data_IF_244733603201
#
_entry.id   IF_244733603201
#
_cell.length_a   1.000
_cell.length_b   1.000
_cell.length_c   1.000
_cell.angle_alpha   90.00
_cell.angle_beta   90.00
_cell.angle_gamma   90.00
#
_symmetry.space_group_name_H-M   'P 1'
#
loop_
_entity.id
_entity.type
_entity.pdbx_description
1 polymer ?
#
# COMPACT_ATOMS: atom_id res chain seq x y z
N UNK A 1 -3.00 8.57 21.78
CA UNK A 1 -3.03 7.35 20.62
C UNK A 1 -3.00 8.20 19.09
N UNK A 2 -3.86 8.80 18.37
CA UNK A 2 -4.20 8.92 17.16
C UNK A 2 -2.43 10.03 16.41
N UNK A 3 -1.81 10.31 17.33
CA UNK A 3 -0.31 11.26 17.62
C UNK A 3 0.56 10.45 16.96
N UNK A 4 0.61 9.11 17.52
CA UNK A 4 1.28 8.31 17.91
C UNK A 4 1.87 7.75 16.33
N UNK A 5 0.79 7.25 15.30
CA UNK A 5 0.67 6.89 14.12
C UNK A 5 1.39 8.40 12.95
N UNK A 6 1.51 9.80 13.04
CA UNK A 6 1.80 10.39 12.36
C UNK A 6 0.31 11.62 11.83
N UNK A 7 0.88 13.10 11.97
CA UNK A 7 -0.36 13.18 11.59
C UNK A 7 -0.53 14.37 10.31
N UNK A 8 -1.52 14.58 10.26
CA UNK A 8 -1.40 15.56 8.44
C UNK A 8 -2.29 16.60 8.86
N UNK A 9 -1.79 17.61 7.83
CA UNK A 9 -2.19 19.25 8.15
C UNK A 9 -4.23 19.53 7.94
N UNK A 10 -5.07 19.95 8.02
CA UNK A 10 -6.37 19.65 7.97
C UNK A 10 -6.70 19.40 5.90
N UNK A 11 -5.98 20.36 5.03
CA UNK A 11 -5.89 20.57 3.78
C UNK A 11 -5.49 19.13 3.07
N UNK A 12 -4.94 18.06 3.85
CA UNK A 12 -4.01 17.03 3.17
C UNK A 12 -5.11 16.32 1.69
N UNK A 13 -6.26 16.07 2.72
CA UNK A 13 -6.98 15.40 1.77
C UNK A 13 -7.44 16.24 0.29
N UNK A 14 -7.54 17.20 0.42
CA UNK A 14 -7.61 17.85 -1.03
C UNK A 14 -6.30 18.25 -1.58
N UNK A 15 -5.33 18.52 -1.46
CA UNK A 15 -4.08 19.44 -1.80
C UNK A 15 -3.12 17.82 -1.96
N UNK A 16 -3.12 16.97 -1.40
CA UNK A 16 -2.36 15.46 -1.69
C UNK A 16 -3.29 14.12 -1.92
N UNK A 17 -4.53 13.52 -0.90
CA UNK A 17 -4.75 12.27 -1.61
C UNK A 17 -5.97 12.11 -2.64
N UNK A 18 -7.16 13.42 -2.65
CA UNK A 18 -7.93 13.30 -3.85
C UNK A 18 -7.27 13.44 -5.16
N UNK A 19 -5.82 14.69 -4.72
CA UNK A 19 -5.91 14.54 -6.72
C UNK A 19 -5.24 13.55 -6.78
N UNK A 20 -4.04 13.03 -6.09
CA UNK A 20 -3.49 11.28 -6.59
C UNK A 20 -4.86 10.38 -6.88
N UNK A 21 -5.74 10.13 -5.83
CA UNK A 21 -6.84 9.44 -6.40
C UNK A 21 -7.51 9.24 -7.11
N UNK A 22 -8.18 10.90 -8.24
CA UNK A 22 -8.72 11.10 -8.99
C UNK A 22 -8.15 11.67 -10.37
N UNK A 23 -6.52 11.85 -10.09
CA UNK A 23 -6.02 12.52 -11.39
C UNK A 23 -6.64 13.58 -11.74
N UNK A 24 -7.06 13.48 -13.43
CA UNK A 24 -7.79 13.96 -14.20
C UNK A 24 -8.93 14.90 -14.21
N UNK A 25 -9.41 13.19 -13.01
CA UNK A 25 -10.92 13.85 -12.58
C UNK A 25 -11.36 14.67 -11.28
N UNK A 26 -10.18 15.18 -10.83
CA UNK A 26 -10.49 15.86 -9.66
C UNK A 26 -10.68 17.62 -10.13
N UNK A 27 -10.05 17.76 -10.72
CA UNK A 27 -10.03 19.32 -11.60
C UNK A 27 -11.98 19.46 -12.68
N UNK A 28 -11.81 17.88 -13.03
CA UNK A 28 -13.27 18.09 -13.34
C UNK A 28 -14.78 17.87 -12.66
N UNK A 29 -14.34 17.02 -11.82
CA UNK A 29 -15.39 16.92 -10.78
C UNK A 29 -15.69 18.69 -10.06
N UNK A 30 -14.50 19.42 -9.61
CA UNK A 30 -14.86 20.94 -9.65
C UNK A 30 -15.17 21.80 -9.99
N UNK A 31 -14.86 21.45 -11.60
CA UNK A 31 -15.27 21.88 -12.86
C UNK A 31 -17.16 21.53 -12.90
N UNK A 32 -17.68 20.38 -12.50
CA UNK A 32 -19.07 19.81 -12.44
C UNK A 32 -19.70 20.98 -11.50
N UNK A 33 -19.33 21.70 -10.83
CA UNK A 33 -20.19 22.57 -9.78
C UNK A 33 -21.00 23.27 -10.74
N UNK A 34 -19.91 24.04 -11.41
CA UNK A 34 -20.66 24.87 -12.57
C UNK A 34 -21.13 25.17 -13.91
N UNK A 35 -21.00 23.07 -14.54
CA UNK A 35 -21.07 22.62 -15.55
C UNK A 35 -22.56 21.67 -15.47
N UNK A 36 -22.64 21.36 -14.26
CA UNK A 36 -23.66 20.10 -14.31
C UNK A 36 -24.25 20.23 -13.04
N UNK A 37 -25.19 21.36 -12.71
CA UNK A 37 -26.27 21.89 -11.69
C UNK A 37 -26.53 20.82 -11.10
N UNK A 38 -27.19 19.25 -11.55
CA UNK A 38 -27.33 18.53 -11.15
C UNK A 38 -26.43 17.62 -10.35
N UNK A 39 -25.17 17.97 -10.84
CA UNK A 39 -24.28 17.17 -9.51
C UNK A 39 -24.15 17.96 -8.77
N UNK A 40 -24.15 19.00 -8.36
CA UNK A 40 -23.66 19.94 -7.03
C UNK A 40 -24.21 19.37 -5.57
N UNK A 41 -25.52 19.03 -5.30
CA UNK A 41 -25.94 18.07 -4.17
C UNK A 41 -24.83 16.79 -3.99
N UNK A 42 -24.23 16.13 -5.10
CA UNK A 42 -23.69 14.80 -4.43
C UNK A 42 -21.92 15.42 -4.60
N UNK A 43 -22.15 16.54 -5.07
CA UNK A 43 -20.02 16.76 -4.80
C UNK A 43 -20.45 17.65 -3.35
N UNK A 44 -21.12 18.98 -3.14
CA UNK A 44 -21.01 19.26 -2.29
C UNK A 44 -21.06 18.31 -1.13
N UNK A 45 -22.09 17.66 -0.81
CA UNK A 45 -22.18 16.38 0.41
C UNK A 45 -20.64 15.54 0.40
N UNK A 46 -20.27 15.22 -0.92
CA UNK A 46 -18.92 14.28 -0.59
C UNK A 46 -17.89 15.10 -0.31
N UNK A 47 -18.08 16.72 -0.72
CA UNK A 47 -16.99 17.93 -0.15
C UNK A 47 -16.89 17.92 1.53
N UNK A 48 -18.37 18.14 1.69
CA UNK A 48 -18.59 18.08 3.37
C UNK A 48 -18.19 16.82 3.89
N UNK A 49 -18.33 15.48 3.75
CA UNK A 49 -17.51 14.25 4.03
C UNK A 49 -16.28 14.53 4.15
N UNK A 50 -15.73 15.12 3.16
CA UNK A 50 -14.12 14.82 2.82
C UNK A 50 -13.43 15.96 4.51
N UNK A 51 -14.48 17.44 3.98
CA UNK A 51 -13.76 18.45 5.06
C UNK A 51 -14.09 17.72 6.79
N UNK A 52 -14.83 17.18 7.19
CA UNK A 52 -15.35 16.87 8.57
C UNK A 52 -14.50 15.57 8.79
N UNK A 53 -13.96 14.99 7.89
CA UNK A 53 -12.54 13.43 8.01
C UNK A 53 -11.23 14.40 8.10
N UNK A 54 -11.49 15.52 7.39
CA UNK A 54 -9.91 16.47 7.85
C UNK A 54 -9.72 17.20 9.23
N UNK A 55 -10.57 17.05 9.93
CA UNK A 55 -10.33 17.59 11.30
C UNK A 55 -9.92 16.56 12.12
N UNK A 56 -9.59 14.83 11.69
CA UNK A 56 -9.14 14.06 12.34
C UNK A 56 -7.15 14.28 11.94
N UNK A 57 -6.54 14.51 13.33
CA UNK A 57 -5.45 14.43 13.31
C UNK A 57 -4.59 13.60 12.30
N UNK A 58 -4.86 12.29 12.29
CA UNK A 58 -4.13 11.09 11.73
C UNK A 58 -5.53 11.04 10.12
N UNK A 59 -4.45 11.10 9.11
CA UNK A 59 -5.40 10.59 8.04
C UNK A 59 -4.75 9.73 6.67
N UNK A 60 -5.54 9.13 6.42
CA UNK A 60 -5.49 8.09 5.46
C UNK A 60 -6.64 7.80 4.55
N UNK A 61 -5.97 8.31 3.47
CA UNK A 61 -6.98 8.01 2.01
C UNK A 61 -8.47 6.70 1.95
N UNK A 62 -8.16 5.56 2.77
CA UNK A 62 -8.98 4.53 3.21
C UNK A 62 -10.19 5.09 3.90
N UNK A 63 -10.17 6.49 4.53
CA UNK A 63 -11.12 7.07 5.69
C UNK A 63 -11.82 7.86 4.33
N UNK A 64 -11.52 8.66 3.37
CA UNK A 64 -12.09 9.08 2.33
C UNK A 64 -12.35 8.38 1.07
N UNK A 65 -12.21 7.46 1.01
CA UNK A 65 -11.90 6.61 -0.25
C UNK A 65 -13.80 6.29 -1.22
N UNK A 66 -14.96 6.68 0.03
CA UNK A 66 -16.26 6.63 -0.45
C UNK A 66 -16.52 7.40 -1.70
N UNK A 67 -15.70 8.63 -1.38
CA UNK A 67 -15.90 10.00 -2.11
C UNK A 67 -15.43 9.98 -3.22
N UNK A 68 -14.34 9.00 -3.69
CA UNK A 68 -13.77 8.72 -5.03
C UNK A 68 -14.84 8.42 -6.07
N UNK A 69 -15.58 7.06 -6.00
CA UNK A 69 -16.23 7.65 -7.04
C UNK A 69 -18.10 8.39 -7.23
N UNK A 70 -18.21 9.12 -6.48
CA UNK A 70 -19.06 9.98 -6.46
C UNK A 70 -18.46 11.16 -7.33
N UNK A 71 -17.12 11.57 -7.06
CA UNK A 71 -16.67 12.16 -7.34
C UNK A 71 -15.92 11.87 -8.68
N UNK A 72 -15.51 11.26 -9.39
CA UNK A 72 -15.58 10.39 -10.92
C UNK A 72 -17.24 10.74 -11.62
N UNK A 73 -17.98 10.65 -10.90
CA UNK A 73 -19.20 10.33 -11.84
C UNK A 73 -19.93 11.74 -12.29
N UNK A 74 -19.53 12.88 -11.14
CA UNK A 74 -19.52 14.26 -11.10
C UNK A 74 -18.60 14.24 -12.68
N UNK A 75 -17.19 13.77 -12.32
CA UNK A 75 -16.43 14.47 -13.41
C UNK A 75 -16.43 13.97 -14.84
N UNK A 76 -17.10 12.46 -14.87
CA UNK A 76 -17.47 12.13 -16.11
C UNK A 76 -18.91 13.10 -16.60
N UNK A 77 -19.50 13.53 -15.69
CA UNK A 77 -20.94 14.31 -16.63
C UNK A 77 -20.39 15.82 -16.86
N UNK A 78 -19.33 16.47 -15.98
CA UNK A 78 -18.58 17.36 -16.32
C UNK A 78 -17.85 17.25 -18.09
N UNK A 79 -16.97 16.10 -17.93
CA UNK A 79 -16.32 16.02 -19.14
C UNK A 79 -17.29 15.70 -20.44
N UNK A 80 -18.41 15.06 -20.51
CA UNK A 80 -19.41 14.99 -21.38
C UNK A 80 -19.90 16.25 -21.56
N UNK A 81 -20.21 17.20 -21.14
CA UNK A 81 -20.32 18.61 -21.07
C UNK A 81 -19.59 19.33 -21.67
N UNK A 82 -18.30 19.45 -21.51
CA UNK A 82 -17.19 20.10 -22.30
C UNK A 82 -17.09 19.43 -23.72
N UNK A 83 -16.91 17.77 -24.06
CA UNK A 83 -17.12 17.20 -24.92
C UNK A 83 -18.34 17.32 -26.21
N UNK A 84 -19.88 17.97 -25.53
CA UNK A 84 -20.53 18.19 -26.15
C UNK A 84 -20.54 20.01 -26.61
N UNK A 85 -19.75 20.47 -26.30
CA UNK A 85 -19.58 21.90 -26.26
C UNK A 85 -18.29 21.99 -27.55
N UNK A 86 -17.25 20.62 -28.03
CA UNK A 86 -16.72 20.51 -28.87
C UNK A 86 -16.92 20.77 -30.67
N UNK A 87 -16.65 21.83 -31.81
CA UNK A 87 -17.34 21.79 -32.91
C UNK A 87 -17.60 20.05 -33.10
N UNK A 88 -18.60 19.63 -34.19
CA UNK A 88 -18.61 18.39 -34.84
C UNK A 88 -17.44 18.03 -35.82
N UNK A 89 -16.52 17.63 -35.86
CA UNK A 89 -15.37 17.53 -36.54
C UNK A 89 -15.99 16.93 -37.88
N UNK A 90 -17.58 16.59 -38.19
CA UNK A 90 -17.59 16.51 -39.48
C UNK A 90 -18.18 17.43 -40.24
N UNK A 91 -18.68 18.31 -39.72
CA UNK A 91 -19.78 19.95 -39.93
C UNK A 91 -18.32 21.12 -40.24
N UNK A 92 -17.25 21.13 -39.60
CA UNK A 92 -16.57 22.09 -39.10
C UNK A 92 -16.43 23.00 -40.54
N UNK A 93 -16.20 23.68 -40.73
CA UNK A 93 -15.52 24.27 -41.72
C UNK A 93 -14.91 26.00 -41.42
N UNK A 94 -13.63 26.11 -41.84
CA UNK A 94 -12.89 26.96 -40.77
C UNK A 94 -11.52 26.25 -40.03
N UNK A 95 -9.98 26.79 -39.89
CA UNK A 95 -8.72 26.25 -39.71
C UNK A 95 -9.09 26.33 -38.29
N UNK A 96 -9.64 27.71 -37.78
CA UNK A 96 -9.83 27.40 -36.26
C UNK A 96 -10.75 26.85 -35.48
N UNK A 97 -11.81 26.30 -35.71
CA UNK A 97 -12.69 25.38 -35.73
C UNK A 97 -12.27 24.01 -35.80
N UNK A 98 -11.54 23.98 -36.98
CA UNK A 98 -10.56 22.40 -36.97
C UNK A 98 -9.53 22.29 -35.95
N UNK A 99 -8.98 23.79 -35.40
CA UNK A 99 -8.17 23.12 -34.58
C UNK A 99 -9.02 22.71 -33.01
N UNK A 100 -9.73 23.29 -32.77
CA UNK A 100 -10.31 23.07 -31.68
C UNK A 100 -11.40 21.83 -31.59
N UNK A 101 -11.89 21.78 -32.61
CA UNK A 101 -12.55 20.20 -32.66
C UNK A 101 -11.98 18.87 -32.42
N UNK A 102 -10.61 19.05 -33.31
CA UNK A 102 -9.44 17.94 -33.09
C UNK A 102 -8.44 18.19 -31.71
N UNK A 103 -8.00 19.37 -31.46
CA UNK A 103 -7.24 19.64 -30.50
C UNK A 103 -8.17 19.59 -29.01
N UNK A 104 -9.57 19.92 -29.00
CA UNK A 104 -10.26 19.38 -28.16
C UNK A 104 -10.39 17.95 -27.63
N UNK A 105 -10.56 17.50 -28.65
CA UNK A 105 -10.63 15.75 -28.29
C UNK A 105 -9.70 15.35 -28.22
N UNK A 106 -8.59 15.44 -28.85
CA UNK A 106 -7.07 14.90 -28.68
C UNK A 106 -6.18 15.14 -26.81
N UNK A 107 -7.04 16.51 -26.39
CA UNK A 107 -6.59 16.51 -25.38
C UNK A 107 -7.42 15.46 -24.15
N UNK A 108 -9.04 15.99 -24.51
CA UNK A 108 -9.72 14.80 -23.75
C UNK A 108 -9.39 13.09 -23.60
N UNK A 109 -8.49 12.57 -24.63
CA UNK A 109 -8.21 11.48 -25.12
C UNK A 109 -7.05 11.14 -24.23
N UNK A 110 -5.99 12.37 -24.84
CA UNK A 110 -4.79 12.47 -23.97
C UNK A 110 -4.66 12.44 -22.14
N UNK A 111 -5.52 12.81 -21.90
CA UNK A 111 -5.70 13.86 -20.45
C UNK A 111 -6.10 11.98 -19.91
N UNK A 112 -7.27 10.74 -20.45
CA UNK A 112 -7.66 9.58 -20.12
C UNK A 112 -6.77 8.39 -20.25
N UNK A 113 -5.59 8.90 -21.23
CA UNK A 113 -4.62 7.79 -21.53
C UNK A 113 -3.48 8.22 -20.43
N UNK A 114 -3.49 9.58 -20.09
CA UNK A 114 -2.36 9.94 -18.99
C UNK A 114 -2.98 9.31 -17.75
N UNK A 115 -4.94 9.11 -17.77
CA UNK A 115 -4.90 8.85 -16.11
C UNK A 115 -4.68 7.31 -16.18
N UNK A 116 -5.11 6.77 -17.40
CA UNK A 116 -5.13 5.23 -16.88
C UNK A 116 -3.46 4.45 -16.88
N UNK A 117 -2.58 5.33 -17.72
CA UNK A 117 -1.03 5.11 -17.52
C UNK A 117 -0.27 5.29 -15.92
N UNK A 118 -0.50 6.07 -15.48
CA UNK A 118 -0.34 6.90 -14.04
C UNK A 118 -1.42 5.43 -13.00
N UNK A 119 -2.37 5.13 -13.50
CA UNK A 119 -3.20 3.95 -12.45
C UNK A 119 -2.22 2.96 -12.65
N UNK A 120 -1.71 2.43 -13.77
CA UNK A 120 -1.32 1.80 -13.98
C UNK A 120 -0.10 1.37 -13.03
N UNK A 121 0.57 2.67 -12.97
CA UNK A 121 1.84 2.62 -12.20
C UNK A 121 1.96 2.70 -10.97
N UNK A 122 0.30 3.31 -10.47
CA UNK A 122 0.57 2.75 -9.13
C UNK A 122 -0.49 1.59 -9.05
N UNK A 123 -0.65 0.77 -9.39
CA UNK A 123 -0.82 -0.53 -9.31
C UNK A 123 0.16 -1.22 -9.40
N UNK A 124 1.40 -1.21 -10.06
CA UNK A 124 2.05 -1.76 -10.55
C UNK A 124 3.03 -1.35 -9.15
N UNK A 125 2.99 -0.10 -8.37
CA UNK A 125 3.43 0.36 -6.77
C UNK A 125 3.18 -0.79 -6.22
N UNK A 126 1.62 -0.69 -6.03
CA UNK A 126 1.18 -1.31 -4.94
C UNK A 126 1.45 -2.85 -5.05
N UNK A 127 1.82 -3.47 -6.13
CA UNK A 127 2.07 -5.18 -5.80
C UNK A 127 3.25 -5.47 -4.82
N UNK A 128 4.28 -3.97 -4.81
CA UNK A 128 5.84 -4.00 -3.92
C UNK A 128 5.16 -3.26 -2.80
N UNK A 129 3.76 -2.88 -2.28
CA UNK A 129 3.71 -2.40 -1.03
C UNK A 129 3.89 -3.22 -0.04
N UNK A 130 3.78 -4.91 0.09
CA UNK A 130 3.09 -5.95 0.97
C UNK A 130 4.68 -6.90 0.60
N UNK A 131 5.83 -6.22 1.08
CA UNK A 131 6.97 -7.00 1.55
C UNK A 131 7.45 -7.99 2.65
N UNK A 132 6.16 -8.00 3.96
CA UNK A 132 6.22 -8.91 5.00
C UNK A 132 5.42 -9.84 4.54
N UNK A 133 4.21 -9.92 3.79
CA UNK A 133 3.10 -10.61 3.20
C UNK A 133 4.15 -11.60 1.87
N UNK A 134 4.20 -11.10 1.29
CA UNK A 134 5.76 -11.99 0.62
C UNK A 134 6.60 -12.44 0.96
N UNK A 135 7.58 -11.69 2.22
CA UNK A 135 8.29 -12.73 2.55
C UNK A 135 7.88 -13.94 3.46
N UNK A 136 7.00 -13.75 4.39
CA UNK A 136 6.16 -14.73 4.94
C UNK A 136 5.57 -16.00 4.14
N UNK A 137 5.14 -15.76 2.46
CA UNK A 137 4.98 -16.69 1.75
C UNK A 137 5.85 -17.45 0.87
N UNK A 138 6.80 -16.44 0.65
CA UNK A 138 8.38 -17.26 0.16
C UNK A 138 8.96 -17.95 1.33
N UNK A 139 8.82 -17.35 2.90
CA UNK A 139 9.50 -18.44 3.98
C UNK A 139 8.59 -19.81 3.84
N UNK A 140 7.59 -19.61 3.63
CA UNK A 140 6.77 -20.74 4.16
C UNK A 140 6.29 -21.88 2.54
N UNK A 141 6.99 -21.28 1.53
CA UNK A 141 7.03 -21.80 0.17
C UNK A 141 8.43 -22.95 0.21
N UNK A 142 9.50 -21.99 1.00
CA UNK A 142 10.95 -22.76 1.09
C UNK A 142 11.07 -24.06 1.76
N UNK A 143 10.45 -23.91 3.31
CA UNK A 143 10.07 -24.72 4.21
C UNK A 143 9.67 -25.86 3.93
N UNK A 144 9.52 -27.25 3.33
CA UNK A 144 8.71 -28.35 3.20
C UNK A 144 7.91 -28.38 4.61
N UNK A 145 6.75 -29.13 4.52
CA UNK A 145 5.62 -28.98 5.86
C UNK A 145 5.83 -29.72 6.66
N UNK A 146 7.39 -30.51 6.90
CA UNK A 146 7.39 -31.65 7.48
C UNK A 146 8.99 -31.45 8.74
N UNK A 147 8.16 -30.50 9.94
CA UNK A 147 9.31 -30.14 10.69
C UNK A 147 8.47 -31.24 11.97
N UNK A 148 8.98 -32.00 11.89
CA UNK A 148 8.63 -32.51 13.45
C UNK A 148 8.42 -32.14 14.30
N UNK A 149 7.04 -32.24 15.50
CA UNK A 149 7.52 -31.15 16.53
C UNK A 149 8.81 -30.35 16.97
N UNK A 150 8.73 -29.39 17.50
CA UNK A 150 9.69 -28.69 18.28
C UNK A 150 10.44 -27.02 18.18
N UNK A 151 10.90 -26.83 18.79
CA UNK A 151 11.19 -25.31 19.14
C UNK A 151 11.44 -24.68 17.67
N UNK A 152 11.48 -25.38 16.83
CA UNK A 152 11.87 -24.67 15.43
C UNK A 152 11.02 -24.13 14.35
N UNK A 153 10.01 -24.52 14.87
CA UNK A 153 8.43 -24.06 13.84
C UNK A 153 7.90 -22.76 14.82
N UNK A 154 8.54 -21.86 14.85
CA UNK A 154 7.97 -20.86 15.60
C UNK A 154 8.85 -19.60 14.85
N UNK A 155 8.44 -18.44 14.14
CA UNK A 155 8.06 -17.34 13.36
C UNK A 155 8.26 -16.36 14.17
N UNK A 156 9.32 -15.14 14.29
CA UNK A 156 8.90 -13.94 15.06
C UNK A 156 8.68 -13.34 13.52
N UNK A 157 7.64 -12.29 14.03
CA UNK A 157 7.18 -11.31 12.72
C UNK A 157 7.61 -9.96 13.32
N UNK A 158 9.12 -9.13 12.79
CA UNK A 158 9.15 -7.73 12.83
C UNK A 158 8.42 -6.92 13.00
N UNK A 159 8.75 -5.77 12.89
CA UNK A 159 7.51 -4.69 12.72
C UNK A 159 7.46 -4.17 11.48
N UNK A 160 8.23 -4.22 10.67
CA UNK A 160 8.04 -3.78 9.23
C UNK A 160 7.49 -4.91 8.30
N UNK A 161 7.75 -6.42 9.06
CA UNK A 161 7.09 -7.24 8.25
C UNK A 161 5.30 -7.23 8.82
N UNK A 162 4.71 -7.05 9.81
CA UNK A 162 3.78 -6.86 10.67
C UNK A 162 2.68 -5.71 9.56
N UNK A 163 3.51 -4.62 9.80
CA UNK A 163 2.25 -3.62 9.03
C UNK A 163 2.81 -3.58 7.09
N UNK A 164 3.48 -4.72 6.69
CA UNK A 164 3.46 -4.46 5.63
C UNK A 164 2.88 -5.91 4.93
N UNK A 165 2.11 -6.56 5.26
CA UNK A 165 1.25 -7.37 4.85
C UNK A 165 1.03 -8.81 5.61
N UNK A 166 1.87 -9.01 6.34
CA UNK A 166 1.69 -10.33 7.38
C UNK A 166 0.21 -10.43 8.12
N UNK A 167 -0.74 -11.29 7.72
CA UNK A 167 -2.00 -11.59 8.29
C UNK A 167 -2.21 -12.76 8.81
N UNK A 168 -3.14 -12.81 9.31
CA UNK A 168 -3.82 -13.79 10.25
C UNK A 168 -3.86 -15.25 9.04
N UNK A 169 -4.41 -14.34 7.73
CA UNK A 169 -4.97 -15.48 6.62
C UNK A 169 -4.02 -16.07 6.18
N UNK A 170 -2.58 -16.22 6.73
CA UNK A 170 -1.26 -16.81 6.37
C UNK A 170 -0.69 -17.25 7.15
N UNK A 171 -1.53 -17.68 7.94
CA UNK A 171 -1.05 -18.76 8.99
C UNK A 171 -1.61 -20.22 8.44
N UNK A 172 0.00 -20.89 8.57
CA UNK A 172 -0.06 -22.38 7.98
C UNK A 172 0.15 -23.33 9.07
N UNK A 173 -0.42 -24.42 10.12
CA UNK A 173 0.16 -25.28 10.69
C UNK A 173 1.08 -25.99 10.21
N UNK A 174 1.80 -26.61 10.82
CA UNK A 174 1.79 -26.78 12.49
C UNK A 174 3.06 -25.30 13.01
N UNK A 175 3.09 -24.20 11.91
CA UNK A 175 3.77 -23.15 12.45
C UNK A 175 2.99 -22.14 13.49
N UNK A 176 4.41 -21.32 14.29
CA UNK A 176 3.80 -20.59 15.68
C UNK A 176 4.25 -19.30 15.27
N UNK A 177 3.33 -18.30 15.48
CA UNK A 177 3.89 -17.17 14.89
C UNK A 177 4.02 -16.24 16.21
N UNK A 178 4.93 -15.17 16.77
CA UNK A 178 4.72 -14.57 17.54
C UNK A 178 4.94 -12.98 16.93
N UNK A 179 4.66 -12.01 17.17
CA UNK A 179 4.49 -10.71 17.29
C UNK A 179 4.83 -9.81 18.33
N UNK A 180 5.50 -9.98 18.72
CA UNK A 180 6.11 -9.65 20.57
C UNK A 180 6.76 -8.25 20.19
N UNK A 181 6.50 -7.08 20.90
CA UNK A 181 7.42 -5.85 20.85
C UNK A 181 8.37 -5.61 21.31
N UNK A 182 9.52 -5.05 20.64
CA UNK A 182 10.45 -4.77 21.31
C UNK A 182 12.11 -5.46 21.70
N UNK A 183 11.76 -6.89 20.99
CA UNK A 183 12.71 -7.80 20.94
C UNK A 183 13.81 -7.62 19.98
N UNK A 184 13.74 -7.28 18.78
CA UNK A 184 14.59 -6.72 18.03
C UNK A 184 16.28 -5.98 18.48
N UNK A 185 16.19 -5.81 19.54
CA UNK A 185 17.86 -5.41 20.55
C UNK A 185 17.71 -6.64 21.48
N UNK A 186 17.25 -7.52 21.57
CA UNK A 186 17.55 -8.77 22.70
C UNK A 186 17.84 -9.90 21.33
N UNK A 187 19.01 -10.09 21.17
CA UNK A 187 19.65 -11.21 20.99
C UNK A 187 19.27 -12.67 21.30
N UNK A 188 19.20 -12.23 22.81
CA UNK A 188 18.84 -14.20 23.72
C UNK A 188 16.80 -13.80 23.87
N UNK A 189 16.48 -13.05 23.23
CA UNK A 189 14.72 -12.89 23.55
C UNK A 189 14.63 -13.85 21.62
N UNK A 190 15.74 -13.27 20.83
CA UNK A 190 15.30 -13.39 19.47
C UNK A 190 15.30 -15.94 18.94
N UNK A 191 17.09 -15.47 19.90
CA UNK A 191 17.44 -16.77 20.24
C UNK A 191 16.52 -17.95 20.24
N UNK A 192 15.32 -17.71 20.58
CA UNK A 192 14.18 -18.99 21.05
C UNK A 192 13.13 -19.00 19.89
N UNK A 193 13.36 -18.45 18.64
CA UNK A 193 12.72 -18.36 17.00
C UNK A 193 13.45 -19.19 16.66
N UNK A 194 12.66 -20.21 15.40
CA UNK A 194 13.70 -20.85 14.83
C UNK A 194 13.35 -19.79 13.73
N UNK A 195 12.84 -18.84 13.34
CA UNK A 195 12.73 -18.21 11.86
C UNK A 195 12.41 -16.89 11.96
N UNK A 196 13.01 -15.42 11.80
CA UNK A 196 13.01 -14.32 11.69
C UNK A 196 12.46 -13.37 10.59
N UNK A 197 11.41 -12.57 10.25
CA UNK A 197 10.90 -11.93 9.72
C UNK A 197 11.91 -10.53 9.86
N UNK A 198 13.00 -9.81 9.71
CA UNK A 198 12.94 -8.20 10.09
C UNK A 198 13.78 -7.58 9.22
N UNK A 199 14.07 -6.41 9.73
CA UNK A 199 14.37 -4.82 9.15
C UNK A 199 15.82 -5.38 8.75
N UNK A 200 16.45 -5.94 9.76
CA UNK A 200 18.01 -6.50 9.88
C UNK A 200 18.54 -7.08 8.63
N UNK A 201 19.44 -7.06 7.93
CA UNK A 201 20.23 -7.48 6.74
C UNK A 201 20.96 -8.29 7.60
N UNK A 202 21.54 -8.20 8.83
CA UNK A 202 22.37 -9.33 9.47
C UNK A 202 21.21 -9.28 11.24
N UNK A 203 21.82 -10.21 11.57
CA UNK A 203 20.76 -10.75 12.89
C UNK A 203 21.71 -11.76 13.51
N UNK A 204 22.21 -11.68 14.89
CA UNK A 204 23.74 -12.68 15.56
C UNK A 204 22.72 -13.72 16.02
N UNK A 205 23.39 -14.91 15.53
CA UNK A 205 22.81 -16.18 15.95
C UNK A 205 22.24 -16.94 14.39
N UNK A 206 21.56 -16.10 13.73
CA UNK A 206 20.66 -16.45 12.30
C UNK A 206 21.48 -16.06 10.65
N UNK A 207 20.84 -17.32 9.86
CA UNK A 207 21.68 -16.74 8.68
C UNK A 207 20.86 -16.10 7.99
N UNK A 208 21.08 -15.17 6.91
CA UNK A 208 19.26 -15.13 5.53
C UNK A 208 19.52 -16.11 5.02
N UNK A 209 18.57 -16.28 5.00
CA UNK A 209 17.83 -17.35 3.94
C UNK A 209 17.02 -16.64 2.51
N UNK A 210 16.15 -15.44 2.47
CA UNK A 210 15.57 -14.50 1.73
C UNK A 210 15.87 -12.96 1.66
N UNK A 211 15.83 -12.15 0.88
CA UNK A 211 15.24 -10.45 1.16
C UNK A 211 14.58 -10.38 0.40
N UNK A 212 13.30 -9.79 0.39
CA UNK A 212 12.28 -9.33 -0.09
C UNK A 212 12.40 -7.96 -0.23
N UNK A 213 12.06 -7.57 -1.32
CA UNK A 213 12.05 -6.43 -1.98
C UNK A 213 10.44 -5.23 -1.77
N UNK A 214 10.76 -4.49 -1.52
CA UNK A 214 9.69 -3.50 -1.29
C UNK A 214 9.96 -2.21 -2.44
N UNK A 215 8.79 -1.48 -2.40
CA UNK A 215 8.76 -0.21 -3.51
C UNK A 215 9.33 0.97 -2.50
N UNK A 216 10.49 1.85 -3.56
CA UNK A 216 11.13 2.22 -3.15
C UNK A 216 10.23 3.50 -3.90
N UNK A 217 10.51 4.13 -5.00
CA UNK A 217 10.29 5.35 -5.85
C UNK A 217 10.23 4.92 -7.16
N UNK A 218 9.40 5.83 -7.76
CA UNK A 218 8.97 6.44 -9.24
C UNK A 218 10.09 6.62 -9.97
N UNK A 219 10.91 6.29 -10.91
CA UNK A 219 11.83 6.75 -11.40
C UNK A 219 11.56 7.37 -12.86
N UNK A 220 12.62 8.69 -13.44
CA UNK A 220 12.14 8.85 -15.21
C UNK A 220 13.44 8.43 -16.12
N UNK A 221 13.75 7.30 -16.07
CA UNK A 221 14.32 6.02 -16.66
C UNK A 221 14.26 4.59 -15.47
N UNK A 222 14.44 3.96 -16.98
CA UNK A 222 14.28 2.23 -16.47
C UNK A 222 15.47 2.12 -15.11
N UNK A 223 14.95 1.29 -14.19
CA UNK A 223 13.55 0.97 -14.17
C UNK A 223 12.81 2.16 -13.52
N UNK A 224 11.92 2.06 -14.27
CA UNK A 224 10.83 2.86 -13.86
C UNK A 224 10.33 2.73 -12.29
N UNK A 225 10.19 1.52 -12.10
CA UNK A 225 9.84 1.74 -10.60
C UNK A 225 11.15 0.64 -10.01
N UNK A 226 11.49 1.10 -8.70
CA UNK A 226 12.91 1.19 -8.24
C UNK A 226 11.69 -0.13 -6.69
N UNK A 227 12.38 -0.65 -6.39
CA UNK A 227 12.62 -1.45 -5.36
C UNK A 227 13.97 -1.61 -4.78
N UNK A 228 13.75 -1.69 -3.08
CA UNK A 228 14.91 -1.95 -2.30
C UNK A 228 14.50 -2.75 -1.32
N UNK A 229 15.11 -3.62 -0.48
CA UNK A 229 15.27 -4.66 0.34
C UNK A 229 14.70 -4.25 1.61
N UNK A 230 13.33 -4.16 1.80
CA UNK A 230 12.38 -3.96 2.86
C UNK A 230 12.45 -5.23 4.47
N UNK A 231 12.06 -6.46 3.68
CA UNK A 231 12.52 -7.37 5.11
C UNK A 231 13.22 -8.38 4.48
N UNK A 232 14.09 -8.95 5.65
CA UNK A 232 14.93 -10.29 5.44
C UNK A 232 14.38 -11.11 6.29
N UNK A 233 14.41 -12.36 5.49
CA UNK A 233 14.08 -13.50 6.42
C UNK A 233 15.58 -14.65 6.56
N UNK A 234 15.10 -15.37 8.35
CA UNK A 234 16.25 -14.84 8.41
C UNK A 234 15.91 -16.35 9.34
N UNK A 235 16.61 -17.55 9.22
CA UNK A 235 16.80 -18.70 9.82
C UNK A 235 18.34 -19.12 10.97
N UNK A 236 18.04 -19.47 11.73
CA UNK A 236 18.87 -19.91 13.13
C UNK A 236 19.31 -21.06 13.19
N UNK A 237 20.84 -20.22 12.59
CA UNK A 237 22.21 -21.46 12.97
C UNK A 237 21.89 -22.24 14.05
N UNK A 238 22.61 -23.14 13.37
CA UNK A 238 22.67 -24.22 14.96
C UNK A 238 23.85 -23.87 15.72
N UNK A 239 23.00 -24.19 16.52
CA UNK A 239 24.11 -24.20 17.80
C UNK A 239 25.32 -24.72 17.91
N UNK A 240 26.79 -24.93 18.05
CA UNK A 240 27.67 -25.68 17.78
C UNK A 240 27.41 -26.34 18.92
N UNK A 241 26.93 -27.79 19.22
CA UNK A 241 26.51 -28.53 20.14
C UNK A 241 27.38 -28.14 21.88
N UNK A 242 26.26 -27.32 22.33
CA UNK A 242 26.90 -27.43 23.68
C UNK A 242 26.05 -28.21 24.51
N UNK A 243 26.60 -29.06 25.29
CA UNK A 243 26.01 -30.15 25.47
C UNK A 243 25.28 -29.81 26.69
N UNK A 244 24.32 -30.43 26.65
CA UNK A 244 22.75 -30.13 27.73
C UNK A 244 23.16 -30.43 28.83
N UNK A 245 23.29 -29.43 29.91
CA UNK A 245 22.78 -29.47 30.98
C UNK A 245 21.98 -28.73 31.34
N UNK A 246 20.42 -29.42 31.93
CA UNK A 246 19.40 -28.35 32.47
C UNK A 246 19.13 -27.12 32.85
N UNK A 247 18.04 -27.12 32.14
CA UNK A 247 16.72 -26.45 32.79
C UNK A 247 15.09 -26.60 32.08
N UNK A 248 14.89 -26.23 32.96
CA UNK A 248 12.89 -26.39 33.28
C UNK A 248 12.26 -25.71 32.30
N UNK A 249 11.20 -25.69 32.13
CA UNK A 249 9.80 -25.04 31.93
C UNK A 249 9.68 -24.01 31.61
N UNK A 250 9.61 -23.08 30.56
CA UNK A 250 9.28 -21.55 30.69
C UNK A 250 8.07 -21.72 30.06
N UNK A 251 6.83 -21.34 30.70
CA UNK A 251 5.55 -20.76 30.48
C UNK A 251 5.68 -20.39 29.38
N UNK A 252 4.53 -20.85 28.68
CA UNK A 252 3.78 -20.40 27.70
C UNK A 252 3.25 -19.30 27.24
N UNK A 253 4.26 -18.33 26.71
CA UNK A 253 3.97 -16.98 26.07
C UNK A 253 2.70 -17.01 25.81
N UNK A 254 1.30 -16.13 25.82
CA UNK A 254 0.19 -16.49 25.00
C UNK A 254 0.33 -16.37 22.98
N UNK A 255 -0.19 -16.51 22.39
CA UNK A 255 -0.34 -16.34 21.06
C UNK A 255 -0.84 -15.21 20.79
N UNK A 256 0.01 -14.31 20.21
CA UNK A 256 -0.91 -13.31 20.03
C UNK A 256 -1.73 -12.79 19.13
N UNK A 257 -1.79 -14.11 18.08
CA UNK A 257 -2.86 -14.20 17.00
C UNK A 257 -4.36 -15.13 18.01
N UNK A 258 -4.33 -15.18 19.17
CA UNK A 258 -5.70 -16.22 19.77
C UNK A 258 -6.17 -14.78 20.00
#
# INVERSE_FOLDING_TARGET
KSGEYGTSPFHWYFTSALPRALLAAYPLAAASLALVPKARPIVLANLFFVAVYSILPHKELRFVLYAVPPLNVAAAAALAKLHAKLPDTRRVKGGGARALAYGGRAVIVGALLACAALSAVFGAAALHNYPGGHALAALLDKLPAVHKSGDRNTIHIGNAAAISGVSRFAQAPPWRYSKAEGLDDDPDALGRFGYLLSERAEVDGFGLLHTEHGFSRVALAPPYLRTEPKVYVHKRKRPKRYSARGDAAGEGEPDIFA
#
